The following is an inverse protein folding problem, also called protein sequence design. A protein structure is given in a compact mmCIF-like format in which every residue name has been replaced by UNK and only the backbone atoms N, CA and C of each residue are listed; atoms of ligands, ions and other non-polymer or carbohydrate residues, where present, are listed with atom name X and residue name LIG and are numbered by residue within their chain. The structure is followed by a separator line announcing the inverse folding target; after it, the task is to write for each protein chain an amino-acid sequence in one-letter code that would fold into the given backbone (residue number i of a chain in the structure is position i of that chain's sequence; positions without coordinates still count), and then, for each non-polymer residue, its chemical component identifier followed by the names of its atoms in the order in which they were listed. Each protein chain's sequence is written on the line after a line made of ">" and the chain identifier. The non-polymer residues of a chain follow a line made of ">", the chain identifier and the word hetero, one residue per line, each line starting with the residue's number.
data_IF_693071826735
#
_entry.id   IF_693071826735
#
_cell.length_a   1.000
_cell.length_b   1.000
_cell.length_c   1.000
_cell.angle_alpha   90.00
_cell.angle_beta   90.00
_cell.angle_gamma   90.00
#
_symmetry.space_group_name_H-M   'P 1'
#
loop_
_entity.id
_entity.type
_entity.pdbx_description
1 polymer ?
#
# COMPACT_ATOMS: atom_id res chain seq x y z
N UNK A 1 -15.51 8.76 -9.81
CA UNK A 1 -14.77 7.69 -9.17
C UNK A 1 -13.71 8.52 -8.89
N UNK A 2 -13.09 8.49 -7.58
CA UNK A 2 -12.19 9.20 -6.78
C UNK A 2 -10.95 9.15 -7.52
N UNK A 3 -10.75 7.91 -8.16
CA UNK A 3 -9.50 7.04 -9.01
C UNK A 3 -9.50 8.39 -10.57
N UNK A 4 -10.38 8.33 -11.08
CA UNK A 4 -10.33 9.35 -12.39
C UNK A 4 -9.98 10.48 -11.55
N UNK A 5 -10.66 11.53 -10.63
CA UNK A 5 -9.97 12.52 -10.29
C UNK A 5 -8.78 12.61 -10.11
N UNK A 6 -8.29 11.75 -9.22
CA UNK A 6 -6.85 11.41 -8.91
C UNK A 6 -5.67 11.45 -10.28
N UNK A 7 -5.79 10.38 -11.31
CA UNK A 7 -4.97 10.47 -12.27
C UNK A 7 -4.95 11.41 -13.56
N UNK A 8 -6.31 12.69 -12.95
CA UNK A 8 -6.18 13.78 -13.85
C UNK A 8 -5.39 14.84 -12.98
N UNK A 9 -5.40 14.60 -11.78
CA UNK A 9 -4.30 15.03 -10.61
C UNK A 9 -3.20 14.86 -10.74
N UNK A 10 -2.63 14.01 -10.94
CA UNK A 10 -1.68 13.08 -10.94
C UNK A 10 -0.85 13.76 -12.54
N UNK A 11 -1.82 13.39 -13.53
CA UNK A 11 -0.95 14.04 -14.94
C UNK A 11 -0.96 14.98 -14.84
N UNK A 12 -1.92 16.39 -13.95
CA UNK A 12 -1.50 17.79 -14.40
C UNK A 12 -0.09 18.03 -13.67
N UNK A 13 -0.22 17.39 -12.47
CA UNK A 13 1.60 17.63 -11.65
C UNK A 13 2.47 16.92 -11.88
N UNK A 14 2.59 16.19 -13.32
CA UNK A 14 3.77 15.89 -13.95
C UNK A 14 4.02 14.49 -13.16
N UNK A 15 3.31 13.91 -12.00
CA UNK A 15 3.40 12.83 -11.73
C UNK A 15 3.07 11.76 -12.04
N UNK A 16 3.39 10.85 -12.76
CA UNK A 16 3.38 9.89 -13.90
C UNK A 16 3.79 9.02 -13.19
N UNK A 17 2.47 8.43 -11.71
CA UNK A 17 2.50 6.88 -10.75
C UNK A 17 2.86 5.56 -11.63
N UNK A 18 4.03 5.85 -12.36
CA UNK A 18 4.29 4.25 -12.98
C UNK A 18 4.88 3.64 -12.50
N UNK A 19 4.81 3.67 -11.07
CA UNK A 19 5.67 2.81 -9.85
C UNK A 19 4.40 1.98 -9.09
N UNK A 20 4.33 1.11 -8.83
CA UNK A 20 3.11 -0.01 -7.96
C UNK A 20 3.64 -1.06 -8.52
N UNK A 21 3.17 -2.04 -6.97
CA UNK A 21 3.36 -3.43 -7.58
C UNK A 21 1.47 -3.86 -7.20
N UNK A 22 1.10 -4.86 -7.95
CA UNK A 22 0.29 -5.51 -8.22
C UNK A 22 0.40 -6.13 -6.43
N UNK A 23 -0.92 -5.87 -5.76
CA UNK A 23 -0.31 -6.65 -4.18
C UNK A 23 -0.91 -8.12 -4.48
N UNK A 24 -1.08 -8.76 -5.52
CA UNK A 24 -0.89 -10.21 -5.59
C UNK A 24 0.49 -10.49 -5.66
N UNK A 25 1.42 -9.79 -6.15
CA UNK A 25 3.22 -9.86 -6.29
C UNK A 25 3.73 -9.67 -5.10
N UNK A 26 3.49 -8.63 -4.50
CA UNK A 26 3.92 -8.27 -3.38
C UNK A 26 4.55 -9.37 -2.59
N UNK A 27 4.15 -10.57 -2.21
CA UNK A 27 4.48 -12.09 -1.39
C UNK A 27 6.04 -12.66 -1.96
N UNK A 28 5.69 -12.76 -3.50
CA UNK A 28 6.97 -12.99 -4.21
C UNK A 28 8.03 -11.61 -4.40
N UNK A 29 7.73 -10.65 -4.78
CA UNK A 29 8.60 -9.65 -4.26
C UNK A 29 9.93 -9.68 -3.01
N UNK A 30 9.29 -10.09 -2.07
CA UNK A 30 9.49 -9.64 -0.69
C UNK A 30 10.10 -10.81 -0.64
N UNK A 31 9.71 -12.26 -0.67
CA UNK A 31 10.50 -13.32 -0.95
C UNK A 31 11.94 -13.52 -1.66
N UNK A 32 11.97 -12.84 -2.84
CA UNK A 32 13.11 -12.50 -3.79
C UNK A 32 14.29 -11.87 -2.96
N UNK A 33 13.94 -10.95 -1.74
CA UNK A 33 14.58 -10.56 -0.83
C UNK A 33 15.35 -11.23 0.91
N UNK A 34 14.49 -12.15 0.73
CA UNK A 34 14.66 -12.24 2.00
C UNK A 34 13.56 -11.99 3.20
N UNK A 35 12.91 -11.47 2.32
CA UNK A 35 11.43 -11.36 3.31
C UNK A 35 10.16 -12.17 3.56
N UNK A 36 9.49 -12.31 4.57
CA UNK A 36 8.25 -13.03 4.50
C UNK A 36 7.43 -11.85 5.10
N UNK A 37 5.98 -11.46 4.29
CA UNK A 37 5.14 -11.12 4.21
C UNK A 37 4.22 -11.17 5.52
N UNK A 38 4.06 -10.29 6.37
CA UNK A 38 3.42 -10.53 7.49
C UNK A 38 2.29 -9.97 7.40
N UNK A 39 1.69 -9.22 6.95
CA UNK A 39 0.59 -7.85 6.79
C UNK A 39 0.64 -7.42 5.32
N UNK A 40 -0.68 -7.13 4.81
CA UNK A 40 -0.77 -6.25 3.66
C UNK A 40 -1.93 -5.47 3.84
N UNK A 41 -2.33 -4.41 3.97
CA UNK A 41 -3.31 -3.34 4.33
C UNK A 41 -3.45 -2.77 3.40
N UNK A 42 -5.07 -2.42 2.68
CA UNK A 42 -5.59 -1.41 2.18
C UNK A 42 -5.62 -0.30 3.12
N UNK A 43 -5.91 0.73 2.37
CA UNK A 43 -5.93 2.17 2.94
C UNK A 43 -6.88 2.19 4.14
N UNK A 44 -7.87 1.65 3.64
CA UNK A 44 -9.49 1.41 4.57
C UNK A 44 -8.74 0.87 5.68
N UNK A 45 -8.25 -0.20 5.53
CA UNK A 45 -8.05 -1.31 6.77
C UNK A 45 -7.28 -0.77 7.71
N UNK A 46 -6.13 -0.14 7.10
CA UNK A 46 -5.20 0.57 8.28
C UNK A 46 -6.19 1.61 8.96
N UNK A 47 -6.35 2.66 8.45
CA UNK A 47 -7.42 3.89 8.77
C UNK A 47 -8.28 3.16 10.30
N UNK A 48 -8.83 2.00 9.53
CA UNK A 48 -9.70 1.92 10.42
C UNK A 48 -8.71 1.15 12.06
N UNK A 49 -8.02 0.56 11.79
CA UNK A 49 -7.19 -0.58 12.96
C UNK A 49 -6.60 1.07 14.00
N UNK A 50 -6.07 2.17 13.31
CA UNK A 50 -5.35 2.89 14.10
C UNK A 50 -5.91 4.31 14.48
N UNK A 51 -6.95 4.81 13.53
CA UNK A 51 -8.04 5.98 14.01
C UNK A 51 -9.19 5.27 14.31
N UNK A 52 -9.54 3.91 14.06
CA UNK A 52 -10.95 3.96 15.08
C UNK A 52 -12.39 4.49 14.23
N UNK A 53 -12.86 5.29 15.02
CA UNK A 53 -14.51 5.67 14.85
C UNK A 53 -14.07 7.44 13.54
N UNK A 54 -12.74 7.51 14.05
CA UNK A 54 -12.22 8.53 13.43
C UNK A 54 -11.74 8.39 11.86
N UNK A 55 -12.06 7.27 11.69
CA UNK A 55 -11.24 6.78 10.29
C UNK A 55 -12.32 7.15 9.24
N UNK A 56 -13.50 7.16 9.76
CA UNK A 56 -14.64 7.36 9.04
C UNK A 56 -14.70 8.65 8.14
N UNK A 57 -14.42 9.87 8.97
CA UNK A 57 -14.14 11.17 8.44
C UNK A 57 -12.86 11.54 7.83
N UNK A 58 -11.90 10.54 7.66
CA UNK A 58 -10.55 10.49 6.75
C UNK A 58 -10.78 10.45 4.92
N UNK A 59 -10.18 11.70 4.44
CA UNK A 59 -10.21 11.13 3.53
C UNK A 59 -9.04 11.08 3.01
N UNK A 60 -8.65 10.49 1.79
CA UNK A 60 -6.93 9.73 1.54
C UNK A 60 -7.56 8.95 0.17
N UNK A 61 -6.32 8.54 -0.29
CA UNK A 61 -6.07 7.79 -1.45
C UNK A 61 -6.47 6.13 -1.16
N UNK A 62 -7.74 5.65 -1.69
CA UNK A 62 -8.03 4.13 -1.09
C UNK A 62 -6.73 3.13 -2.16
N UNK A 63 -5.78 3.74 -3.17
CA UNK A 63 -4.98 3.03 -3.94
C UNK A 63 -3.66 2.50 -2.66
N UNK A 64 -3.51 3.36 -1.65
CA UNK A 64 -2.02 3.02 -0.94
C UNK A 64 -2.46 2.19 -0.14
N UNK A 65 -1.33 1.11 0.35
CA UNK A 65 -1.44 -0.19 1.22
C UNK A 65 0.14 0.21 1.68
N UNK A 66 -0.16 -0.44 2.52
CA UNK A 66 1.04 -0.74 4.01
C UNK A 66 1.42 -2.43 3.94
N UNK A 67 2.54 -2.77 3.37
CA UNK A 67 3.05 -3.94 3.35
C UNK A 67 3.92 -4.00 5.07
N UNK A 68 3.54 -4.94 6.01
CA UNK A 68 4.62 -5.29 6.79
C UNK A 68 5.32 -6.82 6.48
N UNK A 69 6.75 -6.57 7.16
CA UNK A 69 7.66 -7.80 6.56
C UNK A 69 8.65 -8.32 7.41
N UNK A 70 8.83 -9.59 7.81
CA UNK A 70 10.19 -9.62 8.38
C UNK A 70 10.98 -10.50 7.85
N UNK A 71 12.49 -9.65 7.98
CA UNK A 71 13.50 -10.38 7.95
C UNK A 71 13.52 -11.93 8.47
N UNK A 72 13.81 -12.39 6.93
CA UNK A 72 13.99 -13.48 7.47
C UNK A 72 15.66 -14.24 8.10
N UNK A 73 15.53 -15.26 9.02
CA UNK A 73 16.64 -15.49 9.97
C UNK A 73 17.89 -15.80 9.10
N UNK A 74 18.60 -14.78 8.74
CA UNK A 74 20.24 -15.35 8.03
C UNK A 74 20.66 -16.88 8.17
N UNK A 75 20.31 -17.75 7.52
CA UNK A 75 20.76 -18.93 7.65
C UNK A 75 22.58 -18.68 8.15
N UNK A 76 22.91 -19.09 9.40
CA UNK A 76 24.29 -19.07 9.84
C UNK A 76 25.30 -20.01 9.04
#
# INVERSE_FOLDING_TARGET
>A
TGTKNLFASLEKAGERLTFGIDPSHAPQYLAERGLSLEQDLGAAEYRARYFGAEARRMRGHEFYRVALARVGRHAA
#
